data_IF_080032196268
#
_entry.id   IF_080032196268
#
_cell.length_a   1.000
_cell.length_b   1.000
_cell.length_c   1.000
_cell.angle_alpha   90.00
_cell.angle_beta   90.00
_cell.angle_gamma   90.00
#
_symmetry.space_group_name_H-M   'P 1'
#
loop_
_entity.id
_entity.type
_entity.pdbx_description
1 polymer ?
#
# COMPACT_ATOMS: atom_id res chain seq x y z
N UNK A 1 -14.00 -32.14 -1.25
CA UNK A 1 -12.57 -32.19 -2.57
C UNK A 1 -11.89 -30.90 -2.72
N UNK A 2 -11.18 -30.03 -2.27
CA UNK A 2 -10.54 -28.41 -2.46
C UNK A 2 -10.28 -28.58 -3.60
N UNK A 3 -10.32 -28.12 -4.71
CA UNK A 3 -9.62 -27.66 -6.32
C UNK A 3 -8.11 -27.16 -5.85
N UNK A 4 -7.50 -27.74 -6.02
CA UNK A 4 -5.96 -27.41 -6.08
C UNK A 4 -5.90 -25.75 -7.14
N UNK A 5 -5.29 -25.19 -6.67
CA UNK A 5 -5.21 -23.31 -7.55
C UNK A 5 -3.87 -23.88 -8.39
N UNK A 6 -3.89 -23.52 -9.84
CA UNK A 6 -3.20 -23.94 -10.81
C UNK A 6 -1.91 -23.50 -10.11
N UNK A 7 -0.47 -24.03 -10.10
CA UNK A 7 0.87 -23.02 -10.29
C UNK A 7 1.53 -23.53 -11.68
N UNK A 8 2.38 -22.52 -11.93
CA UNK A 8 3.44 -22.36 -12.49
C UNK A 8 4.59 -23.41 -12.58
N UNK A 9 5.63 -23.32 -13.94
CA UNK A 9 6.47 -24.64 -13.66
C UNK A 9 7.92 -24.01 -12.57
N UNK A 10 7.74 -23.52 -11.96
CA UNK A 10 8.45 -22.19 -10.78
C UNK A 10 7.87 -22.78 -9.51
N UNK A 11 6.64 -23.80 -9.50
CA UNK A 11 5.94 -23.67 -8.22
C UNK A 11 4.67 -22.47 -7.91
N UNK A 12 5.19 -21.42 -8.29
CA UNK A 12 4.41 -20.10 -7.85
C UNK A 12 2.66 -20.22 -8.11
N UNK A 13 2.27 -19.71 -7.35
CA UNK A 13 0.88 -19.44 -8.06
C UNK A 13 0.60 -19.07 -9.21
N UNK A 14 -0.62 -19.40 -10.03
CA UNK A 14 -0.58 -18.86 -11.59
C UNK A 14 -1.15 -17.39 -11.30
N UNK A 15 -1.44 -16.48 -10.27
CA UNK A 15 -1.72 -15.28 -9.78
C UNK A 15 -1.55 -14.04 -10.95
N UNK A 16 -2.50 -13.64 -11.61
CA UNK A 16 -2.26 -12.47 -12.45
C UNK A 16 -1.96 -11.13 -11.48
N UNK A 17 -0.64 -10.36 -11.97
CA UNK A 17 -1.13 -9.19 -11.37
C UNK A 17 -1.51 -7.85 -11.51
N UNK A 18 -2.46 -7.77 -12.66
CA UNK A 18 -3.64 -7.18 -13.07
C UNK A 18 -5.01 -8.08 -12.24
N UNK A 19 -5.60 -9.28 -11.67
CA UNK A 19 -6.13 -9.50 -10.82
C UNK A 19 -6.54 -8.36 -9.73
N UNK A 20 -7.44 -7.40 -9.95
CA UNK A 20 -8.13 -6.47 -8.93
C UNK A 20 -8.98 -7.32 -7.49
N UNK A 21 -8.61 -8.26 -7.32
CA UNK A 21 -8.51 -9.12 -6.39
C UNK A 21 -8.26 -8.70 -5.11
N UNK A 22 -9.13 -8.79 -3.84
CA UNK A 22 -8.70 -8.59 -2.50
C UNK A 22 -7.99 -9.01 -1.99
N UNK A 23 -6.54 -8.94 -1.95
CA UNK A 23 -5.79 -9.66 -1.48
C UNK A 23 -5.64 -8.91 0.09
N UNK A 24 -5.15 -10.08 0.88
CA UNK A 24 -5.24 -9.61 2.50
C UNK A 24 -3.66 -9.76 3.00
N UNK A 25 -3.57 -8.55 3.55
CA UNK A 25 -1.48 -8.20 3.80
C UNK A 25 -1.84 -8.19 5.12
N UNK A 26 -0.99 -8.99 5.97
CA UNK A 26 -0.74 -8.90 7.61
C UNK A 26 0.04 -7.67 7.50
N UNK A 27 -0.01 -6.65 8.40
CA UNK A 27 0.51 -5.88 9.14
C UNK A 27 1.19 -6.20 10.60
N UNK A 28 2.66 -5.92 10.51
CA UNK A 28 3.34 -5.55 11.97
C UNK A 28 3.46 -4.41 12.18
N UNK A 29 2.32 -4.37 13.54
CA UNK A 29 2.56 -2.54 13.91
C UNK A 29 2.90 -3.08 15.87
N UNK A 30 3.20 -2.11 15.96
CA UNK A 30 4.24 -2.39 17.49
C UNK A 30 2.81 -2.24 18.58
N UNK A 31 3.24 -3.09 19.58
CA UNK A 31 2.19 -3.00 20.63
C UNK A 31 2.29 -1.66 21.26
N UNK A 32 2.95 -0.72 21.10
CA UNK A 32 2.69 1.22 21.76
C UNK A 32 2.01 1.45 20.86
N UNK A 33 1.98 1.49 19.55
CA UNK A 33 1.18 1.95 18.09
C UNK A 33 -0.26 1.37 17.95
N UNK A 34 -0.43 0.41 18.44
CA UNK A 34 -1.76 -0.36 17.99
C UNK A 34 -3.00 0.45 18.71
N UNK A 35 -3.11 0.40 20.19
CA UNK A 35 -3.74 1.01 20.60
C UNK A 35 -4.39 2.78 20.07
N UNK A 36 -3.51 3.16 19.72
CA UNK A 36 -3.75 4.56 19.19
C UNK A 36 -4.48 4.77 18.20
N UNK A 37 -3.87 3.76 16.67
CA UNK A 37 -4.50 2.97 15.34
C UNK A 37 -5.72 2.86 16.03
N UNK A 38 -6.53 1.87 17.21
CA UNK A 38 -7.61 1.26 17.57
C UNK A 38 -8.28 2.92 17.66
N UNK A 39 -8.09 3.58 18.32
CA UNK A 39 -8.19 4.63 18.89
C UNK A 39 -8.80 5.52 17.89
N UNK A 40 -7.71 6.30 16.70
CA UNK A 40 -8.51 6.68 15.86
C UNK A 40 -9.03 6.25 14.81
N UNK A 41 -9.50 4.59 14.42
CA UNK A 41 -10.36 3.93 13.70
C UNK A 41 -11.86 4.09 14.47
N UNK A 42 -11.46 3.82 15.48
CA UNK A 42 -12.83 4.03 16.58
C UNK A 42 -13.72 5.44 16.64
N UNK A 43 -12.75 6.49 16.37
CA UNK A 43 -12.92 8.11 16.31
C UNK A 43 -13.70 8.36 15.07
N UNK A 44 -13.26 8.13 13.74
CA UNK A 44 -13.35 7.83 12.41
C UNK A 44 -14.11 7.33 12.21
N UNK A 45 -14.47 5.96 12.93
CA UNK A 45 -16.20 5.53 12.40
C UNK A 45 -15.74 4.51 11.44
N UNK A 46 -14.86 4.17 11.15
CA UNK A 46 -14.23 3.43 9.84
C UNK A 46 -13.15 1.83 10.78
N UNK A 47 -12.86 1.05 9.78
CA UNK A 47 -12.16 0.11 10.09
C UNK A 47 -10.87 0.87 10.41
N UNK A 48 -9.65 -0.67 11.10
CA UNK A 48 -8.67 -0.36 11.36
C UNK A 48 -8.08 -0.33 9.92
N UNK A 49 -8.21 -0.98 8.97
CA UNK A 49 -7.95 -1.68 7.66
C UNK A 49 -7.57 -0.50 6.69
N UNK A 50 -9.39 0.24 7.05
CA UNK A 50 -9.08 1.73 5.95
C UNK A 50 -8.46 2.56 6.39
N UNK A 51 -8.46 2.90 7.79
CA UNK A 51 -7.14 3.83 8.16
C UNK A 51 -5.98 3.59 7.64
N UNK A 52 -5.81 2.45 7.53
CA UNK A 52 -4.19 1.90 7.08
C UNK A 52 -4.25 1.84 6.12
N UNK A 53 -5.27 1.67 4.83
CA UNK A 53 -5.62 2.14 3.47
C UNK A 53 -5.19 3.60 3.04
N UNK A 54 -6.05 4.48 3.84
CA UNK A 54 -5.85 5.58 3.72
C UNK A 54 -4.39 6.62 3.59
N UNK A 55 -3.58 5.96 4.51
CA UNK A 55 -2.46 6.60 5.49
C UNK A 55 -1.33 5.90 3.99
N UNK A 56 -1.72 4.61 3.46
CA UNK A 56 -0.97 4.19 2.51
C UNK A 56 -0.85 5.00 1.44
N UNK A 57 -2.31 5.15 0.79
CA UNK A 57 -2.18 6.28 -0.38
C UNK A 57 -2.19 7.67 -0.22
N UNK A 58 -2.35 8.21 0.79
CA UNK A 58 -1.84 9.35 0.98
C UNK A 58 -0.18 9.82 1.17
N UNK A 59 0.47 8.63 1.99
CA UNK A 59 1.71 8.52 1.66
C UNK A 59 2.91 8.30 0.06
N UNK A 60 1.57 7.65 -0.26
CA UNK A 60 2.24 7.37 -1.82
C UNK A 60 1.52 8.60 -3.12
N UNK A 61 0.81 9.42 -3.11
CA UNK A 61 0.88 10.55 -3.25
C UNK A 61 1.37 11.61 -2.67
N UNK A 62 2.06 11.69 -1.83
CA UNK A 62 2.82 12.79 -1.19
C UNK A 62 4.69 12.25 -1.97
N UNK A 63 4.81 10.80 -2.15
CA UNK A 63 6.16 10.75 -2.91
C UNK A 63 5.60 10.94 -3.99
N UNK A 64 5.01 10.25 -5.09
CA UNK A 64 4.04 10.72 -6.35
C UNK A 64 5.27 12.36 -6.60
N UNK A 65 4.37 13.60 -6.22
CA UNK A 65 4.47 14.41 -5.90
C UNK A 65 5.70 15.17 -5.58
N UNK A 66 6.42 14.54 -4.64
CA UNK A 66 7.90 14.99 -4.59
C UNK A 66 8.87 14.74 -5.92
N UNK A 67 8.60 13.14 -6.24
CA UNK A 67 9.66 13.21 -7.33
C UNK A 67 8.86 13.56 -8.83
N UNK A 68 7.54 14.18 -8.67
CA UNK A 68 7.38 15.52 -9.67
C UNK A 68 8.12 16.47 -10.23
N UNK A 69 7.68 17.01 -8.29
CA UNK A 69 8.82 18.16 -8.11
C UNK A 69 9.75 18.05 -8.68
N UNK A 70 10.66 17.03 -8.34
CA UNK A 70 12.01 17.14 -8.55
C UNK A 70 12.19 16.81 -10.38
N UNK A 71 11.16 16.03 -10.77
CA UNK A 71 11.39 16.01 -12.70
C UNK A 71 11.53 17.46 -13.52
N UNK A 72 10.53 17.91 -12.68
CA UNK A 72 9.90 19.45 -13.03
C UNK A 72 11.75 20.10 -12.63
N UNK A 73 11.96 20.30 -11.49
CA UNK A 73 13.19 21.17 -11.48
C UNK A 73 14.54 20.72 -12.17
N UNK A 74 14.57 19.72 -12.46
CA UNK A 74 15.79 18.56 -13.35
C UNK A 74 15.51 19.69 -14.88
N UNK A 75 13.78 19.68 -14.91
CA UNK A 75 13.64 19.75 -16.72
C UNK A 75 13.46 21.38 -16.43
N UNK A 76 13.88 21.99 -15.94
CA UNK A 76 13.78 23.82 -15.58
C UNK A 76 15.37 23.79 -15.66
N UNK A 77 16.10 23.05 -15.20
CA UNK A 77 17.93 23.35 -15.40
C UNK A 77 18.00 24.10 -14.25
N UNK A 78 17.47 23.95 -12.53
CA UNK A 78 17.32 24.41 -11.65
C UNK A 78 17.97 23.75 -11.05
N UNK A 79 18.36 22.01 -10.96
CA UNK A 79 19.13 21.15 -10.21
C UNK A 79 20.23 20.49 -11.44
N UNK A 80 21.51 19.84 -11.25
CA UNK A 80 22.45 19.19 -12.29
C UNK A 80 21.84 17.63 -11.94
N UNK A 81 20.89 17.18 -12.62
CA UNK A 81 20.90 16.05 -13.21
C UNK A 81 19.91 15.38 -12.09
#
# INVERSE_FOLDING_TARGET
MKKQRPRNSDGTFKEDPEALTKKSIGLRISKKKMPKLEKVAKQSGISTTEICRMIIEEWLDALESKDEQKKSMISEGKLLA
#
